data_IF_503118685254
#
_entry.id   IF_503118685254
#
_cell.length_a   1.000
_cell.length_b   1.000
_cell.length_c   1.000
_cell.angle_alpha   90.00
_cell.angle_beta   90.00
_cell.angle_gamma   90.00
#
_symmetry.space_group_name_H-M   'P 1'
#
loop_
_entity.id
_entity.type
_entity.pdbx_description
1 polymer ?
#
# COMPACT_ATOMS: atom_id res chain seq x y z
N UNK A 1 9.78 15.27 10.31
CA UNK A 1 9.10 15.61 9.00
C UNK A 1 7.46 14.43 9.01
N UNK A 2 7.42 13.28 9.85
CA UNK A 2 6.19 12.84 9.63
C UNK A 2 5.16 12.97 10.92
N UNK A 3 5.33 14.00 11.87
CA UNK A 3 4.69 14.13 12.82
C UNK A 3 3.24 15.26 12.58
N UNK A 4 3.27 15.79 11.61
CA UNK A 4 2.33 16.82 11.26
C UNK A 4 1.16 16.60 10.51
N UNK A 5 0.50 15.15 10.23
CA UNK A 5 0.06 15.06 8.83
C UNK A 5 -0.93 14.07 9.51
N UNK A 6 -1.35 14.09 11.47
CA UNK A 6 -2.55 13.04 11.15
C UNK A 6 -3.85 14.09 11.82
N UNK A 7 -3.93 14.77 10.51
CA UNK A 7 -5.38 15.33 10.54
C UNK A 7 -6.14 16.30 9.12
N UNK A 8 -6.63 14.77 8.48
CA UNK A 8 -7.60 14.75 7.31
C UNK A 8 -8.28 13.70 7.24
N UNK A 9 -9.61 13.50 7.78
CA UNK A 9 -10.10 12.12 7.43
C UNK A 9 -10.36 11.94 5.49
N UNK A 10 -9.99 11.25 5.35
CA UNK A 10 -9.92 11.03 3.37
C UNK A 10 -11.30 11.51 2.82
N UNK A 11 -11.35 12.23 2.32
CA UNK A 11 -13.04 12.68 1.73
C UNK A 11 -13.40 11.49 0.94
N UNK A 12 -14.55 10.57 1.88
CA UNK A 12 -15.62 9.59 0.88
C UNK A 12 -15.47 9.46 0.06
N UNK A 13 -14.31 9.47 -1.13
CA UNK A 13 -14.78 9.42 -2.48
C UNK A 13 -14.46 7.94 -3.37
N UNK A 14 -15.44 6.87 -3.68
CA UNK A 14 -15.70 6.11 -3.90
C UNK A 14 -14.87 5.53 -5.45
N UNK A 15 -13.43 5.14 -5.42
CA UNK A 15 -12.83 4.82 -6.69
C UNK A 15 -11.84 6.07 -6.99
N UNK A 16 -10.60 5.56 -7.42
CA UNK A 16 -9.24 5.95 -8.08
C UNK A 16 -10.04 7.16 -8.95
N UNK A 17 -10.87 6.49 -10.47
CA UNK A 17 -11.52 7.46 -10.96
C UNK A 17 -11.75 8.13 -10.48
N UNK A 18 -12.28 8.59 -9.71
CA UNK A 18 -12.72 9.82 -8.86
C UNK A 18 -12.25 10.61 -7.95
N UNK A 19 -11.16 10.22 -7.51
CA UNK A 19 -9.91 10.87 -6.87
C UNK A 19 -9.01 11.32 -8.24
N UNK A 20 -8.71 10.59 -9.31
CA UNK A 20 -7.61 11.27 -10.20
C UNK A 20 -8.77 11.57 -11.63
N UNK A 21 -9.76 10.94 -12.19
CA UNK A 21 -10.47 11.56 -12.56
C UNK A 21 -11.55 12.86 -13.14
N UNK A 22 -11.98 12.66 -11.67
CA UNK A 22 -12.81 14.27 -11.67
C UNK A 22 -11.64 15.15 -11.20
N UNK A 23 -10.57 15.83 -10.90
CA UNK A 23 -10.11 16.38 -10.62
C UNK A 23 -9.95 17.65 -12.24
N UNK A 24 -10.00 17.97 -12.25
CA UNK A 24 -9.64 19.06 -13.31
C UNK A 24 -8.10 19.76 -13.27
N UNK A 25 -7.98 19.58 -14.70
CA UNK A 25 -6.39 19.82 -14.55
C UNK A 25 -6.01 21.09 -14.26
N UNK A 26 -7.13 22.24 -14.10
CA UNK A 26 -6.72 23.62 -14.49
C UNK A 26 -6.81 24.07 -12.58
N UNK A 27 -7.19 22.89 -11.80
CA UNK A 27 -7.03 23.44 -10.57
C UNK A 27 -6.02 22.72 -9.30
N UNK A 28 -5.29 23.36 -8.87
CA UNK A 28 -4.18 23.21 -8.13
C UNK A 28 -4.95 22.52 -6.68
N UNK A 29 -4.13 21.34 -6.36
CA UNK A 29 -4.84 20.44 -5.64
C UNK A 29 -4.73 20.88 -4.13
N UNK A 30 -5.76 20.54 -3.18
CA UNK A 30 -5.67 20.86 -1.61
C UNK A 30 -4.58 19.99 -0.99
N UNK A 31 -3.91 20.41 0.07
CA UNK A 31 -2.55 19.11 0.66
C UNK A 31 -2.91 17.88 0.84
N UNK A 32 -4.41 17.78 1.51
CA UNK A 32 -4.45 16.40 1.72
C UNK A 32 -4.80 15.51 0.10
N UNK A 33 -5.24 16.03 -1.03
CA UNK A 33 -5.30 15.46 -2.17
C UNK A 33 -3.68 15.29 -2.58
N UNK A 34 -2.85 16.01 -2.09
CA UNK A 34 -1.83 15.41 -2.48
C UNK A 34 -0.93 14.45 -2.13
N UNK A 35 -1.69 14.27 -0.37
CA UNK A 35 -0.74 13.29 -0.12
C UNK A 35 -1.17 11.95 0.00
N UNK A 36 -3.00 12.00 -0.55
CA UNK A 36 -3.79 10.63 -1.22
C UNK A 36 -2.86 10.04 -2.45
N UNK A 37 -2.44 11.53 -3.66
CA UNK A 37 -2.18 11.31 -4.65
C UNK A 37 -0.93 10.59 -4.62
N UNK A 38 0.28 11.66 -3.87
CA UNK A 38 1.49 10.74 -3.36
C UNK A 38 1.32 9.29 -3.10
N UNK A 39 0.30 9.09 -1.78
CA UNK A 39 0.74 7.71 -1.02
C UNK A 39 0.36 6.73 -2.64
N UNK A 40 -0.82 6.77 -3.36
CA UNK A 40 -1.07 6.21 -4.30
C UNK A 40 -0.34 5.99 -5.69
N UNK A 41 0.48 6.68 -5.85
CA UNK A 41 1.57 6.61 -6.87
C UNK A 41 2.97 5.75 -6.12
N UNK A 42 3.36 5.90 -5.10
CA UNK A 42 3.99 5.23 -4.40
C UNK A 42 3.59 3.43 -4.06
N UNK A 43 2.24 3.65 -3.87
CA UNK A 43 1.66 2.26 -3.73
C UNK A 43 1.80 1.72 -5.20
N UNK A 44 1.49 2.26 -5.99
CA UNK A 44 1.39 1.73 -7.40
C UNK A 44 2.84 1.25 -7.90
N UNK A 45 3.85 2.26 -7.82
CA UNK A 45 5.20 1.88 -8.66
C UNK A 45 6.14 1.42 -7.34
N UNK A 46 6.09 1.20 -6.40
CA UNK A 46 7.26 0.47 -5.04
C UNK A 46 6.06 -0.94 -4.77
N UNK A 47 4.90 -0.61 -4.58
CA UNK A 47 4.29 -2.17 -3.74
C UNK A 47 3.56 -3.02 -4.44
N UNK A 48 2.59 -2.26 -5.41
CA UNK A 48 1.67 -3.63 -5.84
C UNK A 48 2.31 -4.62 -6.61
N UNK A 49 3.29 -3.98 -8.02
CA UNK A 49 4.13 -5.11 -8.42
C UNK A 49 4.85 -6.60 -7.76
N UNK A 50 5.24 -5.99 -6.78
CA UNK A 50 5.00 -7.22 -5.47
C UNK A 50 4.70 -8.50 -5.62
N UNK A 51 2.96 -8.09 -5.99
CA UNK A 51 2.40 -9.48 -5.85
C UNK A 51 2.67 -10.20 -7.10
N UNK A 52 2.75 -9.51 -7.93
CA UNK A 52 3.26 -10.40 -9.51
C UNK A 52 4.60 -10.29 -9.66
N UNK A 53 5.40 -10.12 -8.72
CA UNK A 53 7.20 -10.59 -8.92
C UNK A 53 7.63 -12.31 -8.24
N UNK A 54 7.94 -12.68 -9.51
CA UNK A 54 8.25 -14.54 -9.25
C UNK A 54 9.72 -14.45 -9.39
N UNK A 55 10.54 -13.77 -9.29
CA UNK A 55 11.91 -13.81 -10.03
C UNK A 55 12.33 -13.88 -8.61
N UNK A 56 13.37 -15.10 -7.84
CA UNK A 56 14.07 -14.98 -6.73
C UNK A 56 14.80 -13.73 -6.15
N UNK A 57 15.62 -13.57 -7.21
CA UNK A 57 17.00 -12.83 -7.11
C UNK A 57 16.09 -11.13 -6.89
N UNK A 58 15.17 -11.22 -7.53
CA UNK A 58 14.12 -9.51 -7.71
C UNK A 58 13.65 -9.84 -6.26
N UNK A 59 12.77 -10.56 -6.04
CA UNK A 59 11.90 -11.01 -4.27
C UNK A 59 13.15 -10.53 -3.15
N UNK A 60 14.77 -11.59 -3.45
CA UNK A 60 15.75 -10.77 -2.08
C UNK A 60 16.27 -9.82 -2.23
N UNK A 61 16.30 -8.90 -3.43
CA UNK A 61 16.40 -7.51 -3.68
C UNK A 61 15.50 -6.62 -3.01
N UNK A 62 14.32 -7.03 -3.31
CA UNK A 62 12.88 -5.74 -2.75
C UNK A 62 12.66 -6.43 -0.99
N UNK A 63 13.13 -7.70 -0.44
CA UNK A 63 13.13 -7.96 0.54
C UNK A 63 14.40 -7.34 1.64
N UNK A 64 15.37 -7.03 1.01
CA UNK A 64 16.66 -6.54 1.83
C UNK A 64 16.23 -4.98 2.23
N UNK A 65 15.76 -4.42 0.68
CA UNK A 65 15.23 -3.04 0.86
C UNK A 65 14.04 -2.93 1.48
N UNK A 66 13.26 -3.49 1.81
CA UNK A 66 12.09 -3.57 2.72
C UNK A 66 12.17 -3.68 3.87
N UNK A 67 13.43 -4.46 4.67
CA UNK A 67 13.92 -4.38 5.81
C UNK A 67 14.64 -3.54 6.33
N UNK A 68 15.40 -2.68 5.06
CA UNK A 68 15.91 -1.58 5.73
C UNK A 68 15.07 -0.49 6.05
N UNK A 69 14.64 -0.19 5.03
CA UNK A 69 13.37 0.57 5.15
C UNK A 69 12.43 0.65 6.24
N UNK A 70 11.85 -0.21 6.85
CA UNK A 70 10.90 -1.08 8.11
C UNK A 70 12.11 -0.37 9.45
N UNK A 71 13.64 -0.81 9.18
CA UNK A 71 14.15 -0.69 10.46
C UNK A 71 14.55 0.18 11.07
N UNK A 72 14.94 1.34 10.01
CA UNK A 72 15.87 2.73 9.93
C UNK A 72 14.99 3.74 9.26
N UNK A 73 14.53 4.16 8.39
CA UNK A 73 13.81 5.17 7.81
C UNK A 73 12.04 4.97 7.98
N UNK A 74 11.42 4.20 8.33
CA UNK A 74 10.11 4.01 8.42
C UNK A 74 9.51 3.26 8.96
N UNK A 75 9.88 2.82 10.34
CA UNK A 75 9.37 1.83 11.21
C UNK A 75 8.09 1.46 11.57
N UNK A 76 7.11 3.01 11.40
CA UNK A 76 5.51 2.64 11.74
C UNK A 76 4.72 2.60 10.40
N UNK A 77 5.28 2.81 9.06
CA UNK A 77 4.93 3.29 8.06
C UNK A 77 3.95 1.48 7.58
N UNK A 78 2.79 1.39 7.45
CA UNK A 78 2.14 0.56 7.45
C UNK A 78 2.06 -0.19 6.48
N UNK A 79 2.18 0.44 5.46
CA UNK A 79 2.12 -0.26 3.89
C UNK A 79 3.49 -0.91 3.74
N UNK A 80 4.73 -0.59 4.54
CA UNK A 80 5.78 -1.05 4.25
C UNK A 80 6.27 -2.46 5.33
N UNK A 81 5.50 -1.72 6.35
CA UNK A 81 5.02 -3.21 7.52
C UNK A 81 4.12 -4.79 6.56
N UNK A 82 3.60 -4.27 5.88
CA UNK A 82 2.94 -5.30 4.96
C UNK A 82 3.51 -6.19 4.24
N UNK A 83 4.10 -4.71 3.37
CA UNK A 83 4.50 -5.64 2.43
C UNK A 83 5.95 -6.05 2.60
N UNK A 84 6.69 -6.08 3.64
CA UNK A 84 7.81 -6.83 4.31
C UNK A 84 7.42 -8.09 4.95
N UNK A 85 6.08 -8.25 5.62
CA UNK A 85 5.56 -9.08 6.00
C UNK A 85 5.69 -10.51 4.62
N UNK A 86 4.96 -9.90 3.62
CA UNK A 86 4.82 -10.64 2.82
C UNK A 86 5.69 -10.94 1.45
N UNK A 87 7.15 -10.16 1.81
CA UNK A 87 8.40 -10.75 1.27
C UNK A 87 8.60 -11.70 1.90
N UNK A 88 8.71 -11.61 3.49
CA UNK A 88 9.21 -12.58 4.94
C UNK A 88 8.47 -13.89 4.37
N UNK A 89 6.76 -14.22 3.80
CA UNK A 89 6.64 -15.16 3.06
C UNK A 89 7.42 -15.86 1.75
N UNK A 90 7.26 -14.62 1.13
CA UNK A 90 7.94 -14.87 -0.71
C UNK A 90 9.78 -15.67 -0.08
N UNK A 91 10.53 -15.20 0.35
CA UNK A 91 11.71 -15.16 0.66
C UNK A 91 12.07 -16.57 1.33
N UNK A 92 11.96 -16.44 2.39
CA UNK A 92 11.61 -17.23 4.21
C UNK A 92 10.63 -18.30 4.32
N UNK A 93 9.57 -18.45 3.51
CA UNK A 93 8.89 -19.13 3.70
C UNK A 93 7.72 -19.04 5.10
N UNK A 94 8.44 -17.92 5.85
CA UNK A 94 7.41 -18.00 7.26
C UNK A 94 7.40 -16.11 7.82
N UNK A 95 6.65 -15.96 8.51
CA UNK A 95 6.49 -14.48 8.29
C UNK A 95 6.37 -14.26 9.95
N UNK A 96 7.44 -12.78 10.22
CA UNK A 96 7.73 -13.00 11.93
C UNK A 96 6.14 -11.98 12.91
N UNK A 97 5.69 -13.10 13.63
CA UNK A 97 4.58 -12.84 14.34
C UNK A 97 4.55 -11.27 15.06
N UNK A 98 5.84 -10.51 15.46
CA UNK A 98 5.75 -9.08 16.19
C UNK A 98 5.70 -8.32 15.11
N UNK A 99 5.93 -8.50 13.75
CA UNK A 99 5.57 -7.63 12.68
C UNK A 99 4.11 -7.69 12.40
N UNK A 100 3.30 -8.79 12.23
CA UNK A 100 2.13 -8.92 12.19
C UNK A 100 1.14 -8.01 13.59
N UNK A 101 1.51 -8.23 14.54
CA UNK A 101 0.99 -7.83 15.74
C UNK A 101 1.37 -6.56 15.74
N UNK A 102 2.54 -5.46 15.14
CA UNK A 102 2.84 -4.38 15.00
C UNK A 102 1.74 -3.45 13.92
N UNK A 103 1.48 -4.17 12.71
CA UNK A 103 0.81 -3.87 11.80
C UNK A 103 -0.51 -3.65 12.37
N UNK A 104 -1.12 -4.79 12.78
CA UNK A 104 -2.80 -4.74 13.48
C UNK A 104 -2.92 -3.99 14.71
N UNK A 105 -1.59 -3.70 15.21
CA UNK A 105 -1.60 -2.52 16.18
C UNK A 105 -1.77 -1.25 15.38
N UNK A 106 -1.02 -0.98 14.77
CA UNK A 106 -0.95 0.47 13.91
C UNK A 106 -2.52 0.50 13.09
N UNK A 107 -2.92 0.02 12.62
CA UNK A 107 -3.96 0.03 11.55
C UNK A 107 -5.24 0.42 12.69
N UNK A 108 -5.28 -0.21 13.79
CA UNK A 108 -6.71 -0.18 14.97
C UNK A 108 -5.79 1.04 15.69
N UNK A 109 -4.80 1.72 15.83
CA UNK A 109 -4.76 3.05 16.35
C UNK A 109 -4.63 4.18 15.45
N UNK A 110 -4.61 4.52 14.20
CA UNK A 110 -4.05 5.27 13.15
C UNK A 110 -5.69 4.83 12.28
N UNK A 111 -6.68 6.03 12.15
CA UNK A 111 -7.70 5.89 10.82
C UNK A 111 -7.05 6.20 9.87
N UNK A 112 -6.13 6.71 9.39
CA UNK A 112 -5.09 7.30 8.62
C UNK A 112 -5.13 6.27 7.88
N UNK A 113 -4.24 5.07 8.51
CA UNK A 113 -3.57 3.69 7.58
C UNK A 113 -5.02 2.99 7.72
N UNK A 114 -5.94 3.27 8.06
CA UNK A 114 -7.18 1.74 8.73
C UNK A 114 -7.79 2.43 7.25
N UNK A 115 -7.97 3.38 6.89
CA UNK A 115 -8.96 4.19 5.50
C UNK A 115 -7.81 3.51 4.29
N UNK A 116 -6.59 3.59 4.47
CA UNK A 116 -6.00 3.02 3.24
C UNK A 116 -5.72 1.79 3.12
N UNK A 117 -5.75 1.50 4.11
CA UNK A 117 -5.85 -0.42 3.40
C UNK A 117 -6.95 -0.88 3.43
N UNK A 118 -8.04 -0.51 3.83
CA UNK A 118 -9.80 -1.12 3.35
C UNK A 118 -9.87 -0.27 1.92
N UNK A 119 -9.38 0.66 1.68
CA UNK A 119 -9.39 1.05 0.42
C UNK A 119 -9.03 0.41 -0.64
N UNK A 120 -7.40 0.21 -0.64
CA UNK A 120 -6.65 -0.91 -1.25
C UNK A 120 -6.63 -2.60 -1.04
N UNK A 121 -8.32 -2.59 -0.53
CA UNK A 121 -8.27 -4.20 0.00
C UNK A 121 -7.37 -4.86 0.61
N UNK A 122 -6.27 -4.36 1.93
CA UNK A 122 -5.12 -5.10 2.47
C UNK A 122 -6.18 -5.05 3.82
N UNK A 123 -5.19 -6.49 4.41
CA UNK A 123 -5.66 -6.33 6.10
C UNK A 123 -4.65 -7.04 6.33
N UNK A 124 -3.88 -6.73 7.76
CA UNK A 124 -3.56 -7.68 8.86
C UNK A 124 -3.75 -8.75 8.90
N UNK A 125 -4.84 -9.60 8.08
CA UNK A 125 -5.33 -11.29 8.74
C UNK A 125 -4.55 -11.51 6.99
N UNK A 126 -4.09 -11.06 6.06
CA UNK A 126 -3.54 -11.46 4.80
C UNK A 126 -2.33 -12.13 5.50
N UNK A 127 -1.65 -11.60 6.25
CA UNK A 127 -0.20 -11.89 7.18
C UNK A 127 -0.52 -13.40 7.61
N UNK A 128 -1.47 -12.90 8.82
CA UNK A 128 -1.47 -14.02 9.97
C UNK A 128 -2.08 -15.46 8.90
N UNK A 129 -3.05 -15.20 8.03
CA UNK A 129 -3.42 -16.78 7.59
C UNK A 129 -2.90 -16.80 6.07
N UNK A 130 -1.74 -16.23 5.82
CA UNK A 130 -1.04 -16.25 4.27
C UNK A 130 -1.74 -16.27 3.02
N UNK A 131 -2.99 -15.55 3.09
CA UNK A 131 -3.82 -15.70 2.15
C UNK A 131 -3.55 -14.04 1.59
N UNK A 132 -3.40 -13.85 0.43
CA UNK A 132 -3.00 -12.77 -0.29
C UNK A 132 -4.04 -12.47 -1.54
N UNK A 133 -4.45 -11.16 -1.61
CA UNK A 133 -5.12 -10.97 -2.45
C UNK A 133 -4.35 -11.19 -4.23
N UNK A 134 -5.45 -11.81 -4.47
CA UNK A 134 -5.07 -12.76 -5.79
C UNK A 134 -5.06 -11.62 -6.79
N UNK A 135 -3.86 -10.64 -7.17
CA UNK A 135 -3.97 -9.23 -8.25
C UNK A 135 -3.79 -10.35 -9.54
N UNK A 136 -4.00 -10.93 -10.48
CA UNK A 136 -3.64 -11.42 -11.46
C UNK A 136 -4.03 -10.00 -12.42
N UNK A 137 -5.02 -9.02 -11.95
CA UNK A 137 -5.99 -8.20 -12.80
C UNK A 137 -6.71 -7.57 -11.65
N UNK A 138 -6.11 -7.28 -9.94
CA UNK A 138 -7.23 -6.52 -9.52
C UNK A 138 -6.26 -4.76 -9.20
N UNK A 139 -6.43 -4.28 -10.68
CA UNK A 139 -6.79 -3.06 -10.73
C UNK A 139 -7.85 -3.08 -9.91
N UNK A 140 -7.90 -1.94 -8.38
CA UNK A 140 -9.68 -1.96 -8.09
C UNK A 140 -10.43 -1.42 -9.33
N UNK A 141 -11.64 -1.53 -9.22
CA UNK A 141 -12.78 -1.38 -9.78
C UNK A 141 -12.64 0.03 -10.59
N UNK A 142 -12.44 0.20 -11.84
CA UNK A 142 -12.19 1.77 -12.57
C UNK A 142 -10.80 1.61 -12.87
N UNK A 143 -9.62 1.05 -12.86
CA UNK A 143 -8.51 1.33 -13.06
C UNK A 143 -7.58 0.06 -14.53
N UNK A 144 -8.89 -0.13 -15.23
CA UNK A 144 -8.74 -1.17 -16.51
C UNK A 144 -8.52 0.67 -17.67
N UNK A 145 -7.84 0.76 -18.23
CA UNK A 145 -7.22 1.47 -18.96
C UNK A 145 -7.87 0.43 -19.95
N UNK A 146 -8.71 0.40 -20.45
CA UNK A 146 -9.06 0.07 -21.67
C UNK A 146 -7.74 0.42 -22.56
N UNK A 147 -7.07 -0.54 -23.46
CA UNK A 147 -5.92 -0.03 -24.57
C UNK A 147 -7.06 0.11 -25.20
N UNK A 148 -7.08 1.58 -25.63
CA UNK A 148 -7.54 2.13 -26.86
C UNK A 148 -7.00 1.90 -27.88
N UNK A 149 -7.28 0.91 -28.76
CA UNK A 149 -6.87 0.30 -29.73
C UNK A 149 -6.73 1.29 -31.22
N UNK A 150 -5.85 2.04 -31.26
CA UNK A 150 -6.20 2.71 -32.75
C UNK A 150 -5.21 2.24 -33.70
#
# INVERSE_FOLDING_TARGET
RQRAIERGAISHTQNFVEILGDMDLDTVPAPSQLDDIWFLMNYRINFSKLFSETRPVKLDQQYRWLKYIHTLTAPDNAIVMYFYGYLQKQVLGHICPELVSKLEKRLNESSYWNERFSFLGLSSDHLKRETFPFTKESSPVGWDVETVVH
#
